data_IF_488679041634
#
_entry.id   IF_488679041634
#
_cell.length_a   1.000
_cell.length_b   1.000
_cell.length_c   1.000
_cell.angle_alpha   90.00
_cell.angle_beta   90.00
_cell.angle_gamma   90.00
#
_symmetry.space_group_name_H-M   'P 1'
#
loop_
_entity.id
_entity.type
_entity.pdbx_description
1 polymer ?
#
# COMPACT_ATOMS: atom_id res chain seq x y z
N UNK A 1 11.06 -39.34 -61.29
CA UNK A 1 10.21 -39.93 -62.60
C UNK A 1 8.89 -40.31 -62.52
N UNK A 2 7.91 -39.98 -63.58
CA UNK A 2 7.43 -38.64 -63.35
C UNK A 2 5.90 -38.30 -62.79
N UNK A 3 5.07 -37.39 -63.24
CA UNK A 3 3.80 -37.33 -63.08
C UNK A 3 2.94 -37.67 -64.38
N UNK A 4 1.90 -38.72 -64.39
CA UNK A 4 0.83 -38.86 -65.52
C UNK A 4 -0.58 -39.07 -64.63
N UNK A 5 -1.61 -37.96 -64.58
CA UNK A 5 -2.82 -38.30 -65.13
C UNK A 5 -2.95 -38.69 -66.54
N UNK A 6 -3.85 -38.77 -67.42
CA UNK A 6 -5.03 -38.88 -67.13
C UNK A 6 -6.57 -40.16 -67.42
N UNK A 7 -7.71 -39.71 -67.61
CA UNK A 7 -8.61 -39.91 -68.62
C UNK A 7 -9.37 -40.71 -68.45
N UNK A 8 -10.84 -40.62 -67.90
CA UNK A 8 -12.04 -41.03 -68.57
C UNK A 8 -12.62 -42.15 -69.40
N UNK A 9 -13.71 -42.82 -69.17
CA UNK A 9 -14.96 -42.49 -69.64
C UNK A 9 -16.15 -43.30 -69.22
N UNK A 10 -17.34 -42.09 -69.55
CA UNK A 10 -18.45 -43.09 -69.95
C UNK A 10 -19.25 -44.52 -69.04
N UNK A 11 -20.63 -44.71 -68.83
CA UNK A 11 -21.60 -43.78 -69.73
C UNK A 11 -23.26 -44.25 -68.30
N UNK A 12 -23.78 -43.45 -68.49
CA UNK A 12 -25.58 -44.10 -68.68
C UNK A 12 -26.48 -43.37 -67.47
N UNK A 13 -27.19 -42.89 -68.39
CA UNK A 13 -28.66 -42.36 -67.15
C UNK A 13 -29.71 -43.10 -66.70
N UNK A 14 -29.91 -42.51 -65.53
CA UNK A 14 -31.61 -43.11 -65.51
C UNK A 14 -31.88 -41.92 -63.97
N UNK A 15 -32.77 -41.03 -64.57
CA UNK A 15 -33.81 -40.54 -63.44
C UNK A 15 -34.25 -41.58 -62.58
N UNK A 16 -34.92 -41.12 -60.87
CA UNK A 16 -35.75 -41.26 -60.28
C UNK A 16 -35.75 -39.79 -58.98
N UNK A 17 -36.98 -39.75 -58.80
CA UNK A 17 -37.48 -38.35 -58.05
C UNK A 17 -36.74 -38.40 -56.73
N UNK A 18 -36.69 -37.65 -55.77
CA UNK A 18 -36.20 -37.20 -54.80
C UNK A 18 -36.77 -37.78 -53.64
N UNK A 19 -35.94 -39.13 -53.18
CA UNK A 19 -36.20 -39.13 -51.44
C UNK A 19 -35.13 -38.65 -50.72
N UNK A 20 -35.29 -37.72 -49.69
CA UNK A 20 -34.07 -37.10 -49.31
C UNK A 20 -33.56 -38.26 -48.03
N UNK A 21 -32.16 -39.14 -48.52
CA UNK A 21 -31.03 -39.52 -47.59
C UNK A 21 -30.55 -38.79 -46.77
N UNK A 22 -30.10 -38.79 -45.28
CA UNK A 22 -29.22 -38.82 -44.92
C UNK A 22 -28.95 -40.10 -43.58
N UNK A 23 -28.66 -41.24 -43.63
CA UNK A 23 -28.32 -42.21 -43.05
C UNK A 23 -26.91 -42.59 -42.07
N UNK A 24 -27.43 -43.61 -41.55
CA UNK A 24 -26.85 -43.96 -39.93
C UNK A 24 -25.01 -44.25 -39.87
N UNK A 25 -24.25 -44.29 -38.91
CA UNK A 25 -24.71 -45.02 -37.27
C UNK A 25 -24.42 -43.72 -35.67
N UNK A 26 -24.62 -43.61 -35.12
CA UNK A 26 -25.55 -45.18 -34.20
C UNK A 26 -24.15 -45.86 -33.22
N UNK A 27 -24.21 -45.50 -32.16
CA UNK A 27 -23.95 -46.00 -31.05
C UNK A 27 -24.21 -45.90 -29.74
N UNK A 28 -24.80 -46.98 -28.67
CA UNK A 28 -24.97 -46.71 -27.10
C UNK A 28 -25.78 -46.03 -25.97
N UNK A 29 -26.81 -46.45 -26.24
CA UNK A 29 -27.75 -46.17 -24.33
C UNK A 29 -26.62 -46.07 -23.53
N UNK A 30 -26.82 -45.36 -22.21
CA UNK A 30 -26.48 -45.71 -21.02
C UNK A 30 -25.53 -45.36 -20.51
N UNK A 31 -25.92 -44.70 -19.00
CA UNK A 31 -25.42 -43.83 -17.83
C UNK A 31 -23.75 -42.93 -17.77
N UNK A 32 -23.45 -41.83 -17.78
CA UNK A 32 -23.14 -41.01 -17.01
C UNK A 32 -23.97 -39.78 -16.57
N UNK A 33 -23.43 -39.08 -15.26
CA UNK A 33 -22.66 -39.49 -14.31
C UNK A 33 -21.81 -37.97 -13.66
N UNK A 34 -22.83 -37.46 -12.60
CA UNK A 34 -22.16 -36.52 -12.30
C UNK A 34 -21.13 -35.22 -12.98
N UNK A 35 -21.87 -34.48 -14.39
CA UNK A 35 -21.37 -33.26 -14.15
C UNK A 35 -22.27 -31.80 -14.22
N UNK A 36 -22.08 -31.51 -13.10
CA UNK A 36 -20.99 -30.01 -12.61
C UNK A 36 -20.83 -29.39 -11.80
N UNK A 37 -20.37 -30.43 -10.49
CA UNK A 37 -20.68 -29.83 -9.21
C UNK A 37 -19.03 -28.93 -8.87
N UNK A 38 -18.13 -29.99 -9.88
CA UNK A 38 -16.85 -29.11 -9.34
C UNK A 38 -16.34 -27.83 -10.40
N UNK A 39 -17.19 -27.60 -11.42
CA UNK A 39 -16.58 -26.50 -12.23
C UNK A 39 -17.30 -25.08 -11.16
N UNK A 40 -18.43 -25.24 -10.27
CA UNK A 40 -19.35 -24.01 -9.33
C UNK A 40 -18.12 -24.18 -8.40
N UNK A 41 -17.12 -25.18 -7.50
CA UNK A 41 -16.24 -24.91 -6.86
C UNK A 41 -14.90 -24.17 -7.32
N UNK A 42 -14.85 -25.05 -8.89
CA UNK A 42 -13.45 -24.34 -8.97
C UNK A 42 -13.80 -22.48 -9.44
N UNK A 43 -14.76 -22.40 -9.85
CA UNK A 43 -14.63 -20.50 -10.55
C UNK A 43 -14.84 -19.66 -8.33
N UNK A 44 -15.80 -20.51 -7.78
CA UNK A 44 -15.80 -19.39 -6.50
C UNK A 44 -14.13 -19.73 -5.44
N UNK A 45 -13.78 -20.99 -6.14
CA UNK A 45 -12.29 -20.96 -4.83
C UNK A 45 -11.23 -19.87 -6.00
N UNK A 46 -10.95 -19.79 -7.11
CA UNK A 46 -10.31 -18.60 -7.71
C UNK A 46 -10.86 -17.50 -7.54
N UNK A 47 -12.63 -17.10 -7.38
CA UNK A 47 -12.69 -15.78 -6.82
C UNK A 47 -12.67 -15.60 -5.71
N UNK A 48 -12.34 -16.29 -4.46
CA UNK A 48 -12.46 -16.09 -3.20
C UNK A 48 -10.32 -15.67 -3.02
N UNK A 49 -9.74 -16.38 -3.93
CA UNK A 49 -7.88 -16.45 -4.18
C UNK A 49 -8.00 -14.54 -4.20
N UNK A 50 -8.63 -14.41 -5.39
CA UNK A 50 -8.42 -13.01 -6.22
C UNK A 50 -9.06 -11.99 -4.97
N UNK A 51 -10.11 -12.28 -4.88
CA UNK A 51 -11.39 -11.56 -3.52
C UNK A 51 -9.94 -11.55 -2.24
N UNK A 52 -9.55 -12.44 -1.66
CA UNK A 52 -8.52 -12.29 -0.19
C UNK A 52 -7.08 -11.71 -1.09
N UNK A 53 -6.96 -11.74 -1.79
CA UNK A 53 -5.06 -11.32 -2.41
C UNK A 53 -5.79 -9.79 -2.95
N UNK A 54 -7.02 -9.04 -3.51
CA UNK A 54 -7.11 -7.31 -3.51
C UNK A 54 -7.23 -7.12 -2.02
N UNK A 55 -7.88 -7.58 -0.88
CA UNK A 55 -8.37 -7.00 0.17
C UNK A 55 -6.81 -6.95 1.01
N UNK A 56 -6.03 -8.53 0.69
CA UNK A 56 -4.55 -7.96 0.97
C UNK A 56 -3.73 -6.75 0.14
N UNK A 57 -3.53 -6.86 -0.49
CA UNK A 57 -3.19 -5.57 -1.79
C UNK A 57 -3.52 -4.31 -1.01
N UNK A 58 -4.63 -3.70 -0.54
CA UNK A 58 -4.86 -2.93 0.10
C UNK A 58 -4.48 -2.46 1.32
N UNK A 59 -3.71 -3.43 2.28
CA UNK A 59 -3.37 -3.17 3.37
C UNK A 59 -1.67 -3.41 3.39
N UNK A 60 -1.52 -3.92 2.42
CA UNK A 60 -0.30 -3.62 1.91
C UNK A 60 0.37 -2.63 1.10
N UNK A 61 -0.50 -1.78 0.31
CA UNK A 61 -0.36 -0.62 0.10
C UNK A 61 0.08 0.57 1.27
N UNK A 62 -0.78 0.15 2.37
CA UNK A 62 -0.36 1.44 3.74
C UNK A 62 1.02 1.02 4.22
N UNK A 63 1.50 -0.41 4.11
CA UNK A 63 2.63 -0.33 4.86
C UNK A 63 3.51 -0.34 4.13
N UNK A 64 3.59 0.14 2.62
CA UNK A 64 4.42 0.53 1.46
C UNK A 64 4.46 1.62 1.95
N UNK A 65 3.40 2.88 2.13
CA UNK A 65 3.57 4.27 1.86
C UNK A 65 4.73 4.23 3.13
N UNK A 66 3.70 4.04 4.41
CA UNK A 66 4.44 3.96 5.37
C UNK A 66 6.34 4.00 5.77
N UNK A 67 6.54 2.56 5.07
CA UNK A 67 7.76 2.60 4.75
C UNK A 67 8.67 3.95 3.23
N UNK A 68 7.99 3.77 2.77
CA UNK A 68 8.49 5.22 1.78
C UNK A 68 8.38 6.53 2.07
N UNK A 69 7.77 7.02 3.28
CA UNK A 69 7.79 7.81 4.42
C UNK A 69 8.70 8.27 5.20
N UNK A 70 9.05 7.02 5.48
CA UNK A 70 10.30 6.83 6.51
C UNK A 70 11.62 6.31 6.01
N UNK A 71 11.59 6.57 4.73
CA UNK A 71 12.87 6.18 3.98
C UNK A 71 13.23 7.66 3.47
N UNK A 72 12.23 8.37 3.13
CA UNK A 72 12.48 10.06 2.71
C UNK A 72 13.02 10.86 3.83
N UNK A 73 12.54 10.35 5.00
CA UNK A 73 12.91 11.53 6.47
C UNK A 73 14.36 11.07 6.72
N UNK A 74 14.64 9.68 6.61
CA UNK A 74 16.09 9.46 6.79
C UNK A 74 17.01 10.02 5.50
N UNK A 75 16.73 10.26 4.15
CA UNK A 75 17.21 10.42 3.50
C UNK A 75 17.31 12.11 3.37
N UNK A 76 16.48 12.31 4.23
CA UNK A 76 16.31 13.68 4.58
C UNK A 76 17.44 14.33 5.66
N UNK A 77 17.43 13.36 6.30
CA UNK A 77 18.76 13.67 7.59
C UNK A 77 17.83 13.71 9.22
N UNK A 78 16.42 14.03 8.56
CA UNK A 78 15.94 14.93 10.01
C UNK A 78 16.37 14.33 11.41
N UNK A 79 16.57 15.12 12.03
CA UNK A 79 17.44 15.36 13.41
C UNK A 79 16.51 14.23 14.32
N UNK A 80 15.30 14.01 14.38
CA UNK A 80 14.34 12.87 15.29
C UNK A 80 15.19 11.39 14.55
N UNK A 81 15.32 11.81 13.12
CA UNK A 81 15.32 9.86 13.24
C UNK A 81 16.94 9.53 13.71
N UNK A 82 17.93 10.38 13.74
CA UNK A 82 19.31 10.03 14.21
C UNK A 82 19.13 9.79 15.59
N UNK A 83 18.09 10.66 16.23
CA UNK A 83 18.00 10.40 18.07
C UNK A 83 17.58 8.89 18.11
N UNK A 84 16.26 8.73 17.61
CA UNK A 84 15.60 7.45 17.94
C UNK A 84 16.04 6.29 17.48
N UNK A 85 16.52 6.04 16.32
CA UNK A 85 17.06 4.84 16.08
C UNK A 85 19.08 4.49 15.86
N UNK A 86 19.61 5.71 17.03
CA UNK A 86 21.27 5.52 17.09
C UNK A 86 21.24 6.01 15.84
N UNK A 87 22.75 5.97 15.24
CA UNK A 87 23.36 6.03 14.23
C UNK A 87 23.93 4.59 13.39
N UNK A 88 23.39 3.49 14.50
CA UNK A 88 23.18 2.87 13.30
C UNK A 88 22.23 2.59 12.08
N UNK A 89 23.00 1.89 11.06
CA UNK A 89 22.07 2.24 10.22
C UNK A 89 21.04 1.15 10.06
N UNK A 90 19.65 1.81 10.49
CA UNK A 90 18.64 0.84 10.11
C UNK A 90 18.51 0.17 8.40
N UNK A 91 18.87 -1.06 8.56
CA UNK A 91 19.08 -1.39 7.19
C UNK A 91 17.85 -1.76 6.57
N UNK A 92 17.90 -0.53 5.84
CA UNK A 92 16.19 -0.15 4.66
C UNK A 92 15.32 -1.64 4.01
N UNK A 93 15.26 -2.55 4.13
CA UNK A 93 14.64 -3.43 3.95
C UNK A 93 13.70 -3.27 2.83
N UNK A 94 13.72 -1.82 2.20
CA UNK A 94 12.52 -1.98 0.96
C UNK A 94 13.46 -2.47 0.33
N UNK A 95 12.86 -2.85 -1.03
CA UNK A 95 13.41 -3.98 -2.22
C UNK A 95 13.55 -3.06 -2.86
N UNK A 96 14.32 -3.23 -4.28
CA UNK A 96 14.99 -2.11 -5.41
C UNK A 96 13.64 -1.57 -6.02
N UNK A 97 12.46 -1.99 -6.04
CA UNK A 97 11.21 -1.59 -6.39
C UNK A 97 10.49 -0.91 -5.97
N UNK A 98 10.50 -0.89 -4.12
CA UNK A 98 10.49 0.18 -3.47
C UNK A 98 10.93 1.32 -3.40
N UNK A 99 12.72 1.20 -3.50
CA UNK A 99 13.38 2.32 -3.49
C UNK A 99 13.46 2.71 -4.63
N UNK A 100 13.19 2.13 -6.11
CA UNK A 100 12.58 2.97 -7.05
C UNK A 100 11.65 3.64 -7.06
N UNK A 101 10.80 3.49 -6.63
CA UNK A 101 9.14 4.00 -6.13
C UNK A 101 9.63 4.82 -5.47
N UNK A 102 10.31 5.00 -4.50
CA UNK A 102 10.83 6.20 -3.39
C UNK A 102 11.46 7.34 -4.28
N UNK A 103 12.49 7.19 -5.11
CA UNK A 103 13.39 8.03 -5.84
C UNK A 103 12.87 8.79 -7.08
N UNK A 104 12.01 8.38 -7.84
CA UNK A 104 11.38 8.65 -8.49
C UNK A 104 10.01 9.64 -8.04
N UNK A 105 9.81 9.59 -7.26
CA UNK A 105 8.60 10.29 -6.37
C UNK A 105 8.89 10.78 -5.39
N UNK A 106 10.16 11.20 -4.51
CA UNK A 106 10.41 11.87 -3.49
C UNK A 106 9.96 13.03 -2.79
N UNK A 107 9.22 13.51 -3.99
CA UNK A 107 8.66 15.11 -3.95
C UNK A 107 7.23 14.54 -3.00
N UNK A 108 6.46 13.77 -3.81
CA UNK A 108 5.17 13.22 -3.71
C UNK A 108 4.91 12.12 -2.66
N UNK A 109 6.36 11.91 -2.10
CA UNK A 109 5.49 10.93 -0.86
C UNK A 109 4.74 11.48 0.22
N UNK A 110 4.63 12.95 0.54
CA UNK A 110 3.81 13.07 1.31
C UNK A 110 2.21 13.37 1.38
N UNK A 111 2.37 13.34 -0.36
CA UNK A 111 1.25 13.85 -1.10
C UNK A 111 0.07 12.76 -1.04
N UNK A 112 -1.47 12.73 -1.56
CA UNK A 112 -2.50 11.82 -1.91
C UNK A 112 -2.28 11.17 -3.43
N UNK A 113 -1.54 11.90 -4.08
CA UNK A 113 -1.04 11.32 -5.38
C UNK A 113 -0.46 10.70 -5.59
N UNK A 114 0.21 10.04 -4.54
CA UNK A 114 1.06 8.84 -4.81
C UNK A 114 0.62 7.46 -4.60
N UNK A 115 -0.81 7.29 -4.24
CA UNK A 115 -1.21 6.28 -3.68
C UNK A 115 -1.80 5.90 -5.06
N UNK A 116 -2.03 6.18 -5.96
CA UNK A 116 -1.92 5.53 -7.58
C UNK A 116 -0.86 5.00 -7.58
N UNK A 117 0.41 5.45 -7.69
CA UNK A 117 2.15 4.65 -7.83
C UNK A 117 1.89 3.59 -7.11
N UNK A 118 1.40 3.91 -5.73
CA UNK A 118 2.00 2.86 -4.62
C UNK A 118 0.80 1.85 -4.69
N UNK A 119 -0.46 1.77 -5.53
CA UNK A 119 -1.16 0.73 -5.85
C UNK A 119 -0.95 -0.14 -7.32
N UNK A 120 -0.24 0.58 -7.99
CA UNK A 120 0.45 -0.06 -9.20
C UNK A 120 1.53 -0.97 -9.10
N UNK A 121 2.68 -0.21 -8.05
CA UNK A 121 3.55 -1.26 -7.36
C UNK A 121 3.16 -2.20 -7.01
N UNK A 122 2.21 -2.33 -5.93
CA UNK A 122 1.80 -3.61 -5.19
C UNK A 122 0.67 -4.26 -6.08
N UNK A 123 -0.25 -3.83 -6.76
CA UNK A 123 -0.69 -4.53 -8.00
C UNK A 123 0.31 -5.74 -8.62
N UNK A 124 1.41 -4.92 -9.58
CA UNK A 124 2.79 -5.62 -10.14
C UNK A 124 3.09 -6.70 -9.06
N UNK A 125 2.91 -6.63 -8.01
CA UNK A 125 3.83 -7.97 -7.09
C UNK A 125 3.22 -9.46 -7.39
N UNK A 126 3.73 -10.26 -7.08
CA UNK A 126 3.54 -11.60 -6.96
C UNK A 126 2.46 -11.54 -5.98
N UNK A 127 1.69 -12.62 -5.93
CA UNK A 127 0.88 -13.17 -4.84
C UNK A 127 1.38 -13.76 -3.54
N UNK A 128 2.75 -13.85 -3.78
CA UNK A 128 3.49 -14.78 -2.45
C UNK A 128 4.10 -13.54 -1.91
N UNK A 129 4.89 -12.43 -3.05
CA UNK A 129 5.76 -10.99 -2.35
C UNK A 129 4.69 -10.29 -1.63
N UNK A 130 2.76 -10.27 -1.89
CA UNK A 130 2.44 -9.88 -1.48
C UNK A 130 1.93 -10.24 0.08
N UNK A 131 1.67 -11.26 0.21
CA UNK A 131 2.27 -12.03 1.56
C UNK A 131 2.97 -12.48 2.28
N UNK A 132 4.07 -12.10 2.26
CA UNK A 132 5.43 -11.73 2.64
C UNK A 132 5.70 -10.59 3.50
N UNK A 133 4.92 -9.25 2.96
CA UNK A 133 4.73 -8.13 3.25
C UNK A 133 3.78 -8.09 4.66
N UNK A 134 2.95 -8.97 4.88
CA UNK A 134 1.90 -9.36 5.81
C UNK A 134 2.29 -9.97 7.07
N UNK A 135 3.21 -11.07 6.66
CA UNK A 135 3.75 -12.41 7.30
C UNK A 135 5.12 -11.61 8.05
N UNK A 136 5.55 -10.49 7.89
CA UNK A 136 6.43 -10.13 9.05
C UNK A 136 7.98 -10.02 8.18
N UNK A 137 7.83 -10.99 7.34
CA UNK A 137 9.12 -10.78 6.81
C UNK A 137 9.43 -9.80 5.97
N UNK A 138 10.44 -8.60 5.56
CA UNK A 138 11.06 -8.51 7.32
C UNK A 138 10.87 -7.00 7.18
N UNK A 139 9.49 -5.99 7.31
CA UNK A 139 9.33 -4.53 6.81
C UNK A 139 8.76 -4.18 8.03
N UNK A 140 7.67 -5.36 9.36
CA UNK A 140 7.07 -5.07 10.00
C UNK A 140 7.53 -4.33 11.49
N UNK A 141 8.43 -4.69 11.84
CA UNK A 141 9.01 -4.55 13.59
C UNK A 141 8.74 -3.21 13.95
N UNK A 142 8.60 -1.71 12.93
CA UNK A 142 9.35 -0.77 13.11
C UNK A 142 8.34 0.23 12.59
N UNK A 143 7.00 0.02 12.27
CA UNK A 143 6.24 0.83 11.73
C UNK A 143 5.93 2.19 12.65
N UNK A 144 6.03 1.71 14.21
CA UNK A 144 5.27 3.13 15.24
C UNK A 144 6.62 3.50 15.57
N UNK A 145 8.15 2.87 15.15
CA UNK A 145 9.16 3.84 15.07
C UNK A 145 9.40 5.40 13.79
N UNK A 146 9.28 4.40 12.85
CA UNK A 146 8.65 5.55 11.66
C UNK A 146 7.68 6.49 11.72
N UNK A 147 6.38 6.58 12.50
CA UNK A 147 5.68 7.23 13.16
C UNK A 147 6.40 8.43 14.31
N UNK A 148 6.97 8.01 15.12
CA UNK A 148 7.77 8.67 15.89
C UNK A 148 8.74 9.27 15.10
N UNK A 149 9.64 9.25 14.27
CA UNK A 149 10.32 10.26 13.87
C UNK A 149 9.45 11.23 13.18
N UNK A 150 8.29 11.66 13.02
CA UNK A 150 7.53 12.84 12.46
C UNK A 150 6.63 13.27 12.63
N UNK A 151 6.46 12.71 14.30
CA UNK A 151 6.25 13.01 15.55
C UNK A 151 7.37 13.88 16.44
N UNK A 152 8.45 13.55 16.71
CA UNK A 152 9.51 14.11 16.92
C UNK A 152 10.61 15.54 16.70
N UNK A 153 10.15 15.04 15.11
CA UNK A 153 10.47 16.26 14.26
C UNK A 153 9.53 17.44 14.61
N UNK A 154 8.13 17.52 14.45
CA UNK A 154 7.55 18.35 14.49
C UNK A 154 7.27 18.64 15.87
N UNK A 155 7.53 18.10 17.20
CA UNK A 155 8.16 18.64 18.42
C UNK A 155 8.71 19.50 18.64
N UNK A 156 9.70 19.33 18.08
CA UNK A 156 11.13 19.77 17.98
C UNK A 156 11.05 21.55 17.51
N UNK A 157 10.72 21.20 16.32
CA UNK A 157 10.59 22.52 15.17
C UNK A 157 9.23 23.13 15.56
N UNK A 158 8.13 22.74 16.47
CA UNK A 158 7.01 23.20 16.95
C UNK A 158 7.61 24.14 18.58
N UNK A 159 8.49 23.67 19.01
CA UNK A 159 9.51 24.00 20.09
C UNK A 159 10.47 25.06 20.34
N UNK A 160 10.91 24.63 19.08
CA UNK A 160 12.02 25.88 18.37
C UNK A 160 11.18 27.09 18.24
N UNK A 161 9.95 27.30 17.21
CA UNK A 161 9.35 28.30 16.95
C UNK A 161 8.70 28.68 17.99
N UNK A 162 8.19 28.24 19.05
CA UNK A 162 7.62 28.51 20.32
C UNK A 162 8.51 29.69 20.88
N UNK A 163 10.01 29.21 20.84
CA UNK A 163 10.52 29.65 21.72
C UNK A 163 11.07 31.05 21.19
N UNK A 164 11.43 31.27 19.45
CA UNK A 164 11.91 32.17 18.80
C UNK A 164 10.80 32.84 18.76
N UNK A 165 9.27 33.32 18.33
CA UNK A 165 8.13 33.84 19.34
C UNK A 165 8.59 34.33 20.43
N UNK A 166 8.22 33.96 21.41
CA UNK A 166 8.55 34.28 22.63
C UNK A 166 9.73 35.03 23.06
N UNK A 167 10.73 34.81 22.98
CA UNK A 167 12.42 35.65 22.99
C UNK A 167 13.02 35.86 22.08
N UNK A 168 12.74 36.30 20.78
CA UNK A 168 13.52 36.67 20.06
C UNK A 168 14.88 37.21 20.07
N UNK A 169 15.34 38.06 21.11
CA UNK A 169 16.61 38.93 21.77
C UNK A 169 17.14 37.64 21.79
N UNK A 170 17.15 36.56 22.26
CA UNK A 170 17.82 35.18 22.73
C UNK A 170 18.54 34.53 21.56
N UNK A 171 17.75 34.64 20.24
CA UNK A 171 17.86 33.64 19.40
C UNK A 171 19.63 33.97 18.86
N UNK A 172 20.44 32.83 18.85
CA UNK A 172 21.37 33.15 17.64
C UNK A 172 21.34 32.90 15.99
N UNK A 173 21.30 33.71 15.40
CA UNK A 173 21.10 33.32 14.22
C UNK A 173 22.03 32.58 13.27
N UNK A 174 22.12 31.28 12.79
CA UNK A 174 23.09 30.69 12.57
C UNK A 174 23.59 31.48 11.13
N UNK A 175 25.14 31.64 10.86
CA UNK A 175 25.51 31.70 10.05
C UNK A 175 25.41 31.63 8.68
N UNK A 176 24.84 31.01 7.96
CA UNK A 176 24.35 30.28 6.98
C UNK A 176 22.99 32.00 6.52
N UNK A 177 22.02 32.50 7.58
CA UNK A 177 20.60 33.16 7.49
C UNK A 177 21.56 34.65 7.48
N UNK A 178 21.34 35.14 6.69
CA UNK A 178 21.29 36.69 6.29
C UNK A 178 20.52 37.91 7.88
N UNK A 179 19.63 37.28 8.28
CA UNK A 179 19.01 37.41 9.14
C UNK A 179 17.82 36.80 10.09
N UNK A 180 17.52 37.52 11.56
CA UNK A 180 16.12 36.91 11.83
C UNK A 180 14.99 36.42 11.61
N UNK A 181 14.98 37.41 10.37
CA UNK A 181 13.32 37.62 9.72
C UNK A 181 13.89 36.38 8.65
N UNK A 182 14.58 35.62 8.06
CA UNK A 182 14.42 34.67 7.00
C UNK A 182 14.74 33.45 7.75
N UNK A 183 15.64 33.17 9.04
CA UNK A 183 15.51 32.28 9.52
C UNK A 183 14.42 31.87 10.30
N UNK A 184 13.74 32.83 10.86
CA UNK A 184 12.37 32.44 11.44
C UNK A 184 11.29 32.17 10.07
N UNK A 185 11.32 32.77 8.68
CA UNK A 185 10.90 32.14 8.16
C UNK A 185 10.85 30.73 7.58
N UNK A 186 12.32 30.44 7.63
CA UNK A 186 12.74 29.21 7.10
C UNK A 186 11.93 28.08 8.19
N UNK A 187 12.11 28.27 9.47
CA UNK A 187 12.12 27.47 10.53
C UNK A 187 10.48 27.26 10.43
N UNK A 188 9.92 28.76 10.37
CA UNK A 188 8.17 28.12 9.95
C UNK A 188 7.95 27.64 8.65
N UNK A 189 8.48 27.43 7.42
CA UNK A 189 8.51 26.57 6.58
C UNK A 189 8.56 25.29 6.47
N UNK A 190 9.32 24.68 7.44
CA UNK A 190 10.06 23.77 8.08
C UNK A 190 9.06 23.06 8.76
N UNK A 191 8.53 23.70 9.87
CA UNK A 191 7.12 23.35 10.93
C UNK A 191 6.00 22.67 10.18
N UNK A 192 6.00 23.96 8.74
CA UNK A 192 4.45 23.56 7.70
C UNK A 192 4.40 22.33 7.00
N UNK A 193 5.92 21.75 7.07
CA UNK A 193 6.05 20.74 5.92
C UNK A 193 5.88 19.59 6.97
N UNK A 194 7.04 19.86 8.31
CA UNK A 194 6.88 18.42 9.09
C UNK A 194 5.37 18.37 9.60
N UNK A 195 4.72 19.34 9.69
CA UNK A 195 3.02 19.39 10.23
C UNK A 195 2.19 18.48 9.17
N UNK A 196 2.61 18.61 7.24
CA UNK A 196 1.95 18.20 6.87
C UNK A 196 2.17 16.66 6.47
N UNK A 197 3.55 16.39 6.84
CA UNK A 197 4.19 15.09 6.89
C UNK A 197 3.76 14.26 8.08
N UNK A 198 3.57 14.77 8.76
CA UNK A 198 2.87 14.15 9.95
C UNK A 198 1.51 13.83 9.78
N UNK A 199 0.69 14.77 9.63
CA UNK A 199 -0.89 14.50 9.11
C UNK A 199 -1.18 13.14 8.45
N UNK A 200 0.18 13.62 6.92
CA UNK A 200 0.06 12.60 5.85
C UNK A 200 -0.25 11.06 6.84
N UNK A 201 0.88 11.05 7.53
CA UNK A 201 1.41 9.92 8.45
C UNK A 201 0.27 9.33 9.15
N UNK A 202 -0.54 10.16 9.83
CA UNK A 202 -1.42 9.88 10.63
C UNK A 202 -2.83 9.55 9.74
N UNK A 203 -2.81 9.93 8.56
CA UNK A 203 -4.18 9.48 7.09
C UNK A 203 -3.91 8.34 6.92
N UNK A 204 -2.49 7.71 6.55
CA UNK A 204 -1.56 6.45 6.50
C UNK A 204 -2.35 5.52 7.59
N UNK A 205 -1.62 5.64 8.34
CA UNK A 205 -2.14 4.69 9.39
C UNK A 205 -3.59 4.60 9.79
N UNK A 206 -4.61 5.56 9.92
CA UNK A 206 -6.12 5.33 10.28
C UNK A 206 -6.72 4.11 8.89
N UNK A 207 -5.73 4.91 7.54
CA UNK A 207 -5.84 3.46 6.31
C UNK A 207 -5.31 2.17 6.52
N UNK A 208 -4.42 2.23 7.20
CA UNK A 208 -3.46 0.70 7.93
C UNK A 208 -4.69 -0.13 8.38
N UNK A 209 -5.16 0.50 9.48
CA UNK A 209 -6.01 0.07 10.70
C UNK A 209 -7.34 -0.26 9.90
N UNK A 210 -8.09 0.67 9.07
CA UNK A 210 -9.40 0.37 8.53
C UNK A 210 -8.98 -0.93 7.32
N UNK A 211 -8.21 -1.14 6.85
CA UNK A 211 -7.82 -1.78 6.03
C UNK A 211 -8.04 -3.02 6.88
N UNK A 212 -7.38 -3.57 7.73
CA UNK A 212 -6.88 -4.76 8.57
C UNK A 212 -8.43 -4.79 8.96
N UNK A 213 -9.32 -4.19 9.26
CA UNK A 213 -10.43 -4.37 10.31
C UNK A 213 -11.10 -4.82 9.27
N UNK A 214 -11.80 -4.65 8.10
CA UNK A 214 -11.88 -4.44 6.89
C UNK A 214 -11.74 -5.65 6.53
N UNK A 215 -10.41 -6.37 6.37
CA UNK A 215 -10.14 -7.65 6.09
C UNK A 215 -10.01 -8.71 6.89
N UNK A 216 -10.31 -8.24 8.13
CA UNK A 216 -10.89 -9.31 9.36
C UNK A 216 -12.10 -9.61 9.56
N UNK A 217 -13.14 -8.73 9.11
CA UNK A 217 -14.28 -9.11 8.85
C UNK A 217 -14.86 -9.78 7.54
N UNK A 218 -14.19 -9.75 6.65
CA UNK A 218 -14.31 -10.48 5.52
C UNK A 218 -13.53 -11.93 5.76
N UNK A 219 -12.78 -12.44 6.65
CA UNK A 219 -12.18 -13.41 7.04
C UNK A 219 -10.95 -13.52 6.09
N UNK A 220 -10.76 -12.49 5.33
CA UNK A 220 -9.76 -13.13 4.10
C UNK A 220 -8.49 -13.04 4.30
N UNK A 221 -7.70 -13.14 5.94
CA UNK A 221 -6.76 -13.53 6.53
C UNK A 221 -6.30 -14.67 7.10
N UNK A 222 -5.66 -15.35 7.11
CA UNK A 222 -5.47 -16.53 8.45
C UNK A 222 -5.59 -15.74 9.46
N UNK A 223 -5.65 -16.62 10.59
CA UNK A 223 -5.36 -15.90 12.53
C UNK A 223 -4.19 -15.98 12.50
N UNK A 224 -3.15 -16.27 11.79
CA UNK A 224 -1.49 -15.96 12.28
C UNK A 224 -1.33 -14.44 11.37
N UNK A 225 -1.61 -13.97 9.77
CA UNK A 225 -1.48 -12.87 9.58
C UNK A 225 -2.46 -11.64 10.08
N UNK A 226 -3.30 -12.26 10.49
CA UNK A 226 -4.35 -11.01 11.80
C UNK A 226 -3.60 -10.85 12.62
N UNK A 227 -3.11 -11.94 13.36
CA UNK A 227 -2.59 -11.62 14.75
C UNK A 227 -1.54 -10.79 14.38
N UNK A 228 -0.22 -10.99 13.41
CA UNK A 228 0.84 -9.89 13.00
C UNK A 228 0.67 -9.03 12.83
N UNK A 229 -0.74 -8.18 11.87
CA UNK A 229 -1.41 -7.31 11.44
C UNK A 229 -1.66 -6.62 12.95
N UNK A 230 -2.64 -6.90 13.57
CA UNK A 230 -2.95 -6.33 14.83
C UNK A 230 -1.79 -6.17 15.70
N UNK A 231 -0.33 -6.74 15.92
CA UNK A 231 0.68 -6.68 16.88
C UNK A 231 1.02 -4.91 15.86
N UNK A 232 1.25 -4.96 14.94
CA UNK A 232 1.61 -3.91 13.85
C UNK A 232 0.67 -2.58 14.64
N UNK A 233 -0.63 -2.87 14.86
CA UNK A 233 -1.30 -1.88 14.85
C UNK A 233 -1.60 -1.15 16.18
N UNK A 234 -1.22 -2.65 17.23
CA UNK A 234 -1.16 -1.79 18.32
C UNK A 234 0.31 -1.39 18.64
N UNK A 235 1.54 -1.66 18.05
CA UNK A 235 2.73 -0.66 18.01
C UNK A 235 2.51 0.94 17.19
N UNK A 236 1.29 1.40 16.90
CA UNK A 236 1.61 2.67 16.50
C UNK A 236 0.23 3.57 17.38
N UNK A 237 -0.73 2.85 18.16
CA UNK A 237 -1.83 3.16 18.61
C UNK A 237 -1.04 4.20 19.52
N UNK A 238 0.02 4.29 20.57
CA UNK A 238 0.57 5.20 21.29
C UNK A 238 1.33 6.40 20.85
N UNK A 239 2.10 5.80 19.86
CA UNK A 239 2.17 7.34 18.29
C UNK A 239 1.32 8.13 18.03
N UNK A 240 0.84 7.36 17.63
CA UNK A 240 -0.98 7.69 16.66
C UNK A 240 -1.52 8.77 17.73
N UNK A 241 -1.48 8.26 18.90
CA UNK A 241 -2.69 9.30 19.68
C UNK A 241 -1.99 10.21 20.30
N UNK A 242 -0.66 10.36 20.41
CA UNK A 242 0.41 11.49 20.72
C UNK A 242 0.15 12.70 19.21
N UNK A 243 0.32 12.08 18.29
CA UNK A 243 0.43 13.12 17.03
C UNK A 243 -0.84 13.73 16.39
N UNK A 244 -2.40 12.62 17.14
CA UNK A 244 -3.65 13.52 16.74
C UNK A 244 -3.29 14.65 17.51
N UNK A 245 -3.20 14.17 19.03
CA UNK A 245 -3.66 15.05 20.05
C UNK A 245 -2.49 16.26 19.66
N UNK A 246 -0.98 15.84 19.45
CA UNK A 246 -0.29 17.80 19.07
C UNK A 246 -0.86 18.57 17.85
N UNK A 247 -1.30 17.57 16.57
CA UNK A 247 -2.19 18.54 15.54
C UNK A 247 -3.19 19.27 15.92
N UNK A 248 -3.89 18.49 16.55
CA UNK A 248 -5.01 19.50 17.33
C UNK A 248 -4.83 20.84 18.16
N UNK A 249 -3.65 20.75 18.99
CA UNK A 249 -3.47 21.59 20.01
C UNK A 249 -2.82 22.98 19.32
N UNK A 250 -2.29 22.55 17.87
CA UNK A 250 -1.83 23.95 16.60
C UNK A 250 -3.33 24.26 15.97
N UNK A 251 -4.25 23.71 15.87
CA UNK A 251 -5.50 24.27 15.39
C UNK A 251 -5.94 25.15 15.62
N UNK A 252 -5.53 26.30 16.27
CA UNK A 252 -6.21 27.33 16.89
C UNK A 252 -7.36 28.42 15.49
N UNK A 253 -7.54 27.54 14.80
CA UNK A 253 -8.12 28.32 13.66
C UNK A 253 -8.99 27.94 12.46
N UNK A 254 -8.00 26.64 11.19
CA UNK A 254 -8.83 26.51 10.49
C UNK A 254 -9.32 25.23 9.65
N UNK A 255 -8.83 24.17 10.52
CA UNK A 255 -8.73 22.67 10.24
C UNK A 255 -9.41 21.93 11.30
N UNK A 256 -10.60 21.30 10.39
CA UNK A 256 -11.59 20.66 11.40
C UNK A 256 -11.21 18.98 10.87
N UNK A 257 -9.92 18.89 11.74
CA UNK A 257 -9.66 17.42 11.23
C UNK A 257 -10.77 16.41 11.92
N UNK A 258 -11.70 15.32 11.29
CA UNK A 258 -12.58 14.42 11.45
C UNK A 258 -11.38 13.37 11.97
N UNK A 259 -10.74 13.65 12.96
CA UNK A 259 -9.99 12.69 13.55
C UNK A 259 -10.94 12.39 15.01
N UNK A 260 -11.60 11.19 15.25
CA UNK A 260 -12.21 10.56 16.33
C UNK A 260 -10.69 9.88 17.06
N UNK A 261 -10.93 10.19 18.81
CA UNK A 261 -9.81 10.10 19.25
C UNK A 261 -9.94 8.59 20.03
N UNK A 262 -10.09 7.80 19.19
CA UNK A 262 -10.30 6.16 19.12
C UNK A 262 -9.42 5.57 19.28
N UNK A 263 -8.77 4.96 19.93
CA UNK A 263 -7.64 4.24 20.05
C UNK A 263 -7.62 3.32 18.26
N UNK A 264 -6.68 2.73 17.87
CA UNK A 264 -6.46 2.20 17.20
C UNK A 264 -6.36 0.41 17.00
N UNK A 265 -6.92 0.48 18.58
CA UNK A 265 -7.15 -1.12 19.18
C UNK A 265 -8.64 -1.51 19.71
N UNK A 266 -9.21 -2.36 18.71
CA UNK A 266 -10.49 -3.10 18.84
C UNK A 266 -10.42 -4.41 19.35
#
# INVERSE_FOLDING_TARGET
MPEEEPTEQSTSTRMGPPGIQISPPGIRKRRGGRVDALNYIASDVQHLDEERLDSVRRTVCQVVWMHLMGWKASVEGKLAFRRIFGLDPFEWKLTDGEINLAYDNSHDLYELSIEAKIRQYVGSLSPEKTFSIISGHPLQQELGKILRVHLTDYQTLALQNSVAEDRPDNMEVPDEFESLTDFLSELSGDLAESRHALLTMVQVVRAFAQSIQRTAETKHLTSEELAILKANVRSLDLPYLTAVQMLRADDSGSVQLPLETQSLIW
#
